data_IF_943306552720
#
_entry.id   IF_943306552720
#
_cell.length_a   1.000
_cell.length_b   1.000
_cell.length_c   1.000
_cell.angle_alpha   90.00
_cell.angle_beta   90.00
_cell.angle_gamma   90.00
#
_symmetry.space_group_name_H-M   'P 1'
#
loop_
_entity.id
_entity.type
_entity.pdbx_description
1 polymer ?
#
# COMPACT_ATOMS: atom_id res chain seq x y z
N UNK A 1 17.49 -3.33 -1.22
CA UNK A 1 16.74 -3.86 -2.43
C UNK A 1 15.52 -3.15 -3.13
N UNK A 2 16.45 -1.91 -3.65
CA UNK A 2 15.46 -0.85 -4.47
C UNK A 2 15.10 -1.18 -5.98
N UNK A 3 13.95 -2.26 -5.61
CA UNK A 3 13.63 -2.63 -6.99
C UNK A 3 12.39 -1.79 -7.77
N UNK A 4 13.26 -1.47 -8.64
CA UNK A 4 12.00 -0.47 -9.59
C UNK A 4 12.13 -1.35 -11.08
N UNK A 5 11.14 -1.69 -11.28
CA UNK A 5 10.48 -1.72 -13.05
C UNK A 5 9.87 -1.36 -13.88
N UNK A 6 10.38 -0.44 -14.78
CA UNK A 6 10.17 0.28 -16.03
C UNK A 6 9.88 -0.91 -17.21
N UNK A 7 8.41 -0.29 -17.55
CA UNK A 7 8.23 -1.74 -19.00
C UNK A 7 7.45 -0.38 -19.92
N UNK A 8 8.09 0.12 -21.40
CA UNK A 8 7.94 0.85 -22.47
C UNK A 8 7.08 0.13 -23.57
N UNK A 9 5.72 0.58 -23.25
CA UNK A 9 5.14 0.26 -24.86
C UNK A 9 4.90 0.99 -26.01
N UNK A 10 6.34 0.77 -26.63
CA UNK A 10 6.32 2.16 -27.47
C UNK A 10 5.54 2.31 -28.44
N UNK A 11 4.74 1.52 -29.00
CA UNK A 11 3.91 1.66 -30.07
C UNK A 11 2.72 2.52 -29.23
N UNK A 12 2.34 2.43 -28.18
CA UNK A 12 1.20 3.22 -27.37
C UNK A 12 1.74 4.27 -26.65
N UNK A 13 3.03 5.11 -26.92
CA UNK A 13 4.05 6.11 -26.24
C UNK A 13 3.22 5.39 -24.32
N UNK A 14 3.61 4.36 -23.91
CA UNK A 14 2.93 4.19 -22.29
C UNK A 14 4.19 3.73 -21.71
N UNK A 15 4.29 4.04 -20.91
CA UNK A 15 5.03 3.88 -19.66
C UNK A 15 4.26 3.08 -18.70
N UNK A 16 4.77 1.90 -18.21
CA UNK A 16 4.13 1.46 -17.19
C UNK A 16 5.35 1.20 -16.23
N UNK A 17 5.64 1.87 -14.90
CA UNK A 17 6.43 1.75 -13.71
C UNK A 17 5.71 1.43 -12.80
N UNK A 18 6.91 0.74 -11.50
CA UNK A 18 6.92 0.11 -10.56
C UNK A 18 7.97 0.33 -9.46
N UNK A 19 7.41 0.70 -8.32
CA UNK A 19 8.70 1.72 -7.11
C UNK A 19 8.31 0.94 -6.31
N UNK A 20 9.10 0.16 -5.52
CA UNK A 20 9.27 -0.64 -4.49
C UNK A 20 9.33 0.11 -3.16
N UNK A 21 8.56 0.51 -2.72
CA UNK A 21 8.29 1.62 -1.35
C UNK A 21 7.65 0.98 -0.60
N UNK A 22 7.44 -0.20 0.60
CA UNK A 22 5.98 -0.48 0.89
C UNK A 22 5.40 0.19 2.21
N UNK A 23 6.76 1.15 2.86
CA UNK A 23 6.12 1.93 3.77
C UNK A 23 6.06 3.66 3.42
N UNK A 24 6.24 3.91 1.47
CA UNK A 24 6.23 5.14 0.95
C UNK A 24 7.53 6.22 1.48
N UNK A 25 7.77 6.14 2.61
CA UNK A 25 8.70 6.77 3.34
C UNK A 25 10.13 5.94 3.19
N UNK A 26 11.48 7.03 3.73
CA UNK A 26 12.94 5.97 3.52
C UNK A 26 12.65 5.46 4.72
N UNK A 27 13.18 3.93 4.09
CA UNK A 27 12.90 3.34 5.32
C UNK A 27 14.24 2.13 5.53
N UNK A 28 15.11 2.53 6.55
CA UNK A 28 16.14 1.14 6.84
C UNK A 28 15.75 -0.18 7.28
N UNK A 29 16.47 -1.08 6.58
CA UNK A 29 16.41 -2.62 6.90
C UNK A 29 17.27 -2.08 8.24
N UNK A 30 17.37 -2.62 9.73
CA UNK A 30 18.09 -3.11 10.97
C UNK A 30 19.03 -3.99 10.82
N UNK A 31 18.10 -5.48 10.06
CA UNK A 31 18.57 -6.81 10.06
C UNK A 31 18.55 -7.28 8.52
N UNK A 32 19.14 -7.00 7.47
CA UNK A 32 19.41 -7.09 6.75
C UNK A 32 19.37 -8.35 6.47
N UNK A 33 19.81 -9.27 6.77
CA UNK A 33 20.39 -11.14 6.81
C UNK A 33 18.99 -11.65 7.71
N UNK A 34 18.26 -11.36 8.76
CA UNK A 34 17.48 -11.65 9.32
C UNK A 34 16.54 -12.37 8.72
N UNK A 35 15.38 -13.42 9.32
CA UNK A 35 13.69 -13.47 8.35
C UNK A 35 12.90 -12.40 8.45
N UNK A 36 12.72 -11.80 7.09
CA UNK A 36 12.17 -10.45 6.24
C UNK A 36 10.67 -10.15 7.14
N UNK A 37 9.93 -11.48 8.03
CA UNK A 37 8.51 -11.15 8.66
C UNK A 37 8.27 -10.27 10.11
N UNK A 38 9.88 -10.27 10.67
CA UNK A 38 10.00 -9.94 12.40
C UNK A 38 11.32 -9.23 12.23
N UNK A 39 11.74 -8.55 10.98
CA UNK A 39 12.43 -7.22 10.57
C UNK A 39 12.43 -6.42 11.32
N UNK A 40 13.13 -5.31 12.54
CA UNK A 40 12.83 -3.83 12.96
C UNK A 40 13.51 -3.43 11.70
N UNK A 41 12.28 -2.62 11.28
CA UNK A 41 12.80 -1.35 10.48
C UNK A 41 12.37 -0.12 11.01
N UNK A 42 13.42 1.13 10.78
CA UNK A 42 13.65 2.19 10.99
C UNK A 42 12.67 3.14 9.60
N UNK A 43 11.62 3.65 10.60
CA UNK A 43 10.62 4.51 9.26
C UNK A 43 11.02 5.97 9.43
N UNK A 44 11.37 6.99 8.57
CA UNK A 44 11.68 8.16 8.55
C UNK A 44 10.36 8.64 8.11
N UNK A 45 9.52 9.28 9.33
CA UNK A 45 8.36 9.41 9.00
C UNK A 45 8.09 10.89 7.97
N UNK A 46 8.84 11.73 8.33
CA UNK A 46 9.19 13.15 7.61
C UNK A 46 9.69 13.39 6.41
N UNK A 47 10.73 11.82 5.59
CA UNK A 47 11.12 11.69 4.25
C UNK A 47 10.38 10.99 3.70
N UNK A 48 10.51 11.03 2.28
CA UNK A 48 9.90 10.65 1.32
C UNK A 48 10.96 9.56 1.00
N UNK A 49 10.19 7.68 0.26
CA UNK A 49 11.50 7.20 0.26
C UNK A 49 11.73 7.60 -1.45
N UNK A 50 13.25 7.63 -1.45
CA UNK A 50 14.09 8.23 -2.81
C UNK A 50 13.10 7.21 -4.18
N UNK A 51 12.95 6.07 -4.04
CA UNK A 51 12.70 5.05 -4.97
C UNK A 51 11.21 5.89 -5.66
N UNK A 52 10.83 6.00 -5.32
CA UNK A 52 9.49 6.94 -6.23
C UNK A 52 9.73 8.43 -6.28
N UNK A 53 10.43 8.97 -5.11
CA UNK A 53 10.37 10.55 -4.99
C UNK A 53 11.19 11.04 -6.30
N UNK A 54 12.11 10.36 -6.28
CA UNK A 54 13.32 10.77 -7.37
C UNK A 54 12.33 10.85 -9.34
N UNK A 55 11.57 10.06 -9.07
CA UNK A 55 11.16 9.81 -10.60
C UNK A 55 9.57 10.12 -10.68
N UNK A 56 9.06 10.03 -10.00
CA UNK A 56 7.42 10.53 -9.74
C UNK A 56 7.01 11.68 -10.94
N UNK A 57 7.70 13.02 -10.98
CA UNK A 57 7.61 13.87 -11.66
C UNK A 57 6.96 13.46 -13.41
N UNK A 58 8.02 12.06 -13.45
CA UNK A 58 7.84 11.84 -15.01
C UNK A 58 6.71 11.42 -15.24
N UNK A 59 5.62 10.74 -14.43
CA UNK A 59 4.72 10.20 -14.58
C UNK A 59 3.21 11.35 -14.89
N UNK A 60 2.09 10.82 -15.27
CA UNK A 60 1.23 11.69 -15.72
C UNK A 60 -0.07 10.98 -14.50
N UNK A 61 0.36 9.77 -13.99
CA UNK A 61 -0.73 9.05 -13.32
C UNK A 61 0.13 8.20 -12.47
N UNK A 62 0.01 8.30 -10.77
CA UNK A 62 0.34 7.89 -9.89
C UNK A 62 0.17 7.08 -9.44
N UNK A 63 -0.35 6.08 -9.03
CA UNK A 63 -0.86 4.91 -7.80
C UNK A 63 -0.11 5.19 -6.60
N UNK A 64 -0.66 5.38 -5.73
CA UNK A 64 0.16 5.66 -4.26
C UNK A 64 -0.64 4.00 -3.60
N UNK A 65 -0.13 2.97 -2.73
CA UNK A 65 -0.79 2.02 -2.06
C UNK A 65 0.25 1.52 -1.07
N UNK A 66 -0.12 1.57 0.24
CA UNK A 66 0.32 0.57 1.11
C UNK A 66 -0.49 -0.08 2.22
N UNK A 67 0.23 -0.87 3.17
CA UNK A 67 -0.78 -1.37 3.77
C UNK A 67 0.21 -2.65 4.81
N UNK A 68 -0.13 -3.89 4.26
CA UNK A 68 0.95 -4.94 5.17
C UNK A 68 1.89 -4.80 6.07
N UNK A 69 3.02 -4.21 5.40
CA UNK A 69 4.46 -4.16 5.69
C UNK A 69 4.31 -2.95 7.14
N UNK A 70 3.05 -2.19 7.27
CA UNK A 70 3.00 -1.61 8.90
C UNK A 70 2.80 -2.73 10.02
N UNK A 71 2.46 -3.69 9.87
CA UNK A 71 2.16 -4.66 11.25
C UNK A 71 3.49 -5.00 11.74
N UNK A 72 4.54 -5.04 10.69
CA UNK A 72 5.80 -5.51 11.62
C UNK A 72 6.83 -4.72 12.92
N UNK A 73 7.10 -4.88 13.08
CA UNK A 73 8.14 -4.08 13.89
C UNK A 73 9.18 -2.96 13.69
N UNK A 74 8.81 -1.46 14.31
CA UNK A 74 8.75 -0.79 13.72
C UNK A 74 9.62 0.43 14.52
N UNK A 75 10.68 1.42 14.46
CA UNK A 75 11.10 2.68 15.36
C UNK A 75 10.59 3.64 14.14
N UNK A 76 10.38 5.08 14.95
CA UNK A 76 9.64 6.05 14.46
C UNK A 76 10.94 6.99 14.31
N UNK A 77 11.27 7.39 13.30
CA UNK A 77 12.12 9.19 13.69
C UNK A 77 11.14 9.90 12.97
N UNK A 78 11.54 10.79 13.59
CA UNK A 78 10.78 12.56 12.79
C UNK A 78 12.07 14.06 13.03
N UNK A 79 12.61 14.15 12.09
CA UNK A 79 13.82 14.89 12.29
C UNK A 79 15.01 14.47 12.85
N UNK A 80 15.33 12.98 12.30
CA UNK A 80 16.38 12.45 12.85
C UNK A 80 16.48 12.13 14.28
N UNK A 81 15.35 11.90 15.30
CA UNK A 81 15.04 11.59 16.18
C UNK A 81 14.22 10.77 16.70
N UNK A 82 14.80 9.52 16.96
CA UNK A 82 13.15 8.28 17.63
C UNK A 82 12.58 8.73 18.10
N UNK A 83 11.11 9.15 17.84
CA UNK A 83 9.73 9.80 18.39
C UNK A 83 9.16 8.60 19.07
N UNK A 84 9.30 7.29 18.92
CA UNK A 84 8.48 5.83 19.10
C UNK A 84 8.46 4.92 18.46
N UNK A 85 8.60 3.32 18.79
CA UNK A 85 8.19 2.35 17.89
C UNK A 85 6.84 1.67 18.43
N UNK A 86 6.28 0.49 17.15
CA UNK A 86 6.18 -0.30 17.22
C UNK A 86 6.56 -2.00 17.92
N UNK A 87 5.99 -2.75 18.14
CA UNK A 87 6.52 -4.11 18.11
C UNK A 87 8.32 -4.15 18.72
N UNK A 88 9.17 -2.98 19.17
CA UNK A 88 10.30 -2.79 19.07
C UNK A 88 10.88 -3.64 19.85
N UNK A 89 10.21 -4.12 21.34
CA UNK A 89 10.79 -4.86 22.56
C UNK A 89 11.86 -3.58 22.99
N UNK A 90 11.88 -2.26 22.91
CA UNK A 90 13.11 -1.54 23.46
C UNK A 90 12.07 -0.43 24.45
N UNK A 91 12.22 -0.85 25.75
CA UNK A 91 11.62 -0.12 26.77
C UNK A 91 11.74 0.94 27.06
N UNK A 92 13.27 1.66 26.43
CA UNK A 92 13.52 2.99 26.56
C UNK A 92 12.85 3.94 25.39
N UNK A 93 12.61 3.42 24.58
CA UNK A 93 11.65 4.00 23.36
C UNK A 93 9.83 3.76 23.86
N UNK A 94 9.30 5.08 23.36
CA UNK A 94 7.96 5.23 23.54
C UNK A 94 7.24 4.41 22.88
N UNK A 95 6.29 3.56 23.75
CA UNK A 95 5.04 2.71 22.35
C UNK A 95 4.04 3.18 22.02
N UNK A 96 4.42 3.31 20.59
CA UNK A 96 3.03 3.91 19.67
C UNK A 96 2.43 2.70 18.78
N UNK A 97 1.69 2.94 18.24
CA UNK A 97 0.55 1.51 17.38
C UNK A 97 1.10 2.18 16.07
N UNK A 98 1.23 0.78 14.89
CA UNK A 98 1.79 1.10 13.92
C UNK A 98 0.80 2.37 13.01
N UNK A 99 -0.68 2.66 13.58
CA UNK A 99 -1.41 3.86 13.06
C UNK A 99 -0.64 4.98 13.16
N UNK A 100 0.13 5.02 13.85
CA UNK A 100 0.97 6.48 13.90
C UNK A 100 1.78 6.55 12.87
N UNK A 101 2.89 5.45 12.68
CA UNK A 101 3.56 5.26 11.59
C UNK A 101 3.00 5.10 9.60
N UNK A 102 1.50 4.95 10.12
CA UNK A 102 1.00 4.47 8.32
C UNK A 102 0.54 5.88 8.33
N UNK A 103 -0.40 6.85 9.49
CA UNK A 103 -0.73 8.15 9.26
C UNK A 103 0.18 8.96 8.40
N UNK A 104 1.43 8.92 8.94
CA UNK A 104 2.15 9.63 9.29
C UNK A 104 2.98 9.89 7.56
N UNK A 105 3.45 8.39 7.24
CA UNK A 105 3.89 8.04 5.82
C UNK A 105 3.00 8.49 5.25
N UNK A 106 1.73 8.20 4.97
CA UNK A 106 0.41 8.89 3.96
C UNK A 106 0.84 10.24 3.88
N UNK A 107 0.60 11.02 5.08
CA UNK A 107 0.51 12.22 4.69
C UNK A 107 2.12 12.94 4.34
N UNK A 108 3.20 12.22 4.84
CA UNK A 108 4.32 13.14 4.11
C UNK A 108 4.00 12.48 2.72
N UNK A 109 3.63 11.61 2.02
CA UNK A 109 4.10 11.22 0.95
C UNK A 109 2.99 11.97 0.21
N UNK A 110 1.81 12.28 0.23
CA UNK A 110 1.12 12.94 -0.49
C UNK A 110 1.64 15.19 -0.27
N UNK A 111 1.87 14.98 1.07
CA UNK A 111 2.32 16.42 1.12
C UNK A 111 3.84 16.77 -0.05
N UNK A 112 4.48 15.41 0.16
CA UNK A 112 6.05 15.80 -1.23
C UNK A 112 5.36 15.89 -1.92
N UNK A 113 4.31 14.94 -2.63
CA UNK A 113 3.54 15.18 -3.87
C UNK A 113 2.85 16.79 -4.40
N UNK A 114 2.51 17.35 -3.30
CA UNK A 114 1.58 18.84 -3.30
C UNK A 114 3.02 19.57 -3.34
N UNK A 115 4.57 19.38 -2.86
CA UNK A 115 5.19 20.17 -2.63
C UNK A 115 6.20 20.18 -4.32
N UNK A 116 6.33 19.15 -4.96
CA UNK A 116 6.79 18.84 -5.89
C UNK A 116 6.74 19.87 -7.04
N UNK A 117 7.43 20.88 -7.55
CA UNK A 117 7.13 21.89 -8.02
C UNK A 117 6.14 21.68 -9.61
N UNK A 118 7.40 20.68 -10.25
CA UNK A 118 7.09 20.22 -11.35
C UNK A 118 5.83 19.16 -11.76
N UNK A 119 5.77 18.35 -10.87
CA UNK A 119 4.33 17.29 -10.69
C UNK A 119 3.53 18.20 -11.50
N UNK A 120 2.71 17.42 -11.93
CA UNK A 120 1.25 17.79 -12.30
C UNK A 120 0.37 16.94 -13.13
N UNK A 121 0.67 15.46 -12.55
CA UNK A 121 -0.04 14.33 -13.06
C UNK A 121 -1.20 14.16 -11.99
N UNK A 122 -2.37 12.91 -11.93
CA UNK A 122 -2.73 12.61 -11.54
C UNK A 122 -2.64 11.55 -10.22
N UNK A 123 -2.80 12.09 -8.86
CA UNK A 123 -2.82 11.04 -7.94
C UNK A 123 -3.77 9.93 -7.62
N UNK A 124 -3.99 8.71 -7.84
CA UNK A 124 -4.79 7.93 -6.78
C UNK A 124 -3.82 7.30 -6.10
N UNK A 125 -5.04 7.52 -4.77
CA UNK A 125 -4.81 6.01 -3.85
C UNK A 125 -5.21 5.03 -3.90
N UNK A 126 -4.59 3.33 -4.16
CA UNK A 126 -5.57 2.61 -4.29
C UNK A 126 -5.76 2.13 -2.52
N UNK A 127 -7.13 2.28 -2.22
CA UNK A 127 -7.32 1.83 -0.53
C UNK A 127 -6.70 0.28 -0.41
N UNK A 128 -6.75 0.17 0.59
CA UNK A 128 -6.07 -1.29 1.45
C UNK A 128 -7.05 -2.33 0.84
N UNK A 129 -5.72 -3.22 0.44
CA UNK A 129 -5.89 -4.87 0.32
C UNK A 129 -6.04 -5.49 1.46
N UNK A 130 -7.31 -5.85 1.79
CA UNK A 130 -7.26 -6.84 3.22
C UNK A 130 -7.04 -8.15 2.87
N UNK A 131 -6.28 -9.32 4.41
CA UNK A 131 -5.84 -9.92 4.46
C UNK A 131 -7.17 -11.01 5.11
N UNK A 132 -7.30 -12.36 4.54
CA UNK A 132 -8.27 -13.34 5.08
C UNK A 132 -7.88 -14.39 5.84
N UNK A 133 -7.30 -14.12 6.66
CA UNK A 133 -6.97 -15.63 7.78
C UNK A 133 -8.08 -15.83 8.43
N UNK A 134 -7.82 -16.98 8.33
CA UNK A 134 -9.15 -17.97 9.29
C UNK A 134 -8.75 -19.18 10.09
N UNK A 135 -9.22 -19.56 10.72
CA UNK A 135 -8.18 -20.45 11.94
C UNK A 135 -6.95 -19.81 12.65
N UNK A 136 -6.44 -18.83 12.47
CA UNK A 136 -5.43 -18.58 12.89
C UNK A 136 -4.76 -17.13 13.20
N UNK A 137 -3.69 -16.76 13.14
CA UNK A 137 -3.31 -15.35 13.06
C UNK A 137 -2.34 -16.36 11.40
N UNK A 138 -1.33 -15.33 11.13
CA UNK A 138 -0.50 -15.95 9.80
C UNK A 138 0.93 -16.48 10.62
N UNK A 139 1.09 -16.34 11.37
CA UNK A 139 2.06 -17.41 12.20
C UNK A 139 1.25 -18.17 13.29
N UNK A 140 0.17 -18.96 13.34
CA UNK A 140 -0.44 -19.49 14.54
C UNK A 140 -1.27 -20.50 13.49
N UNK A 141 -0.92 -20.99 11.90
CA UNK A 141 -1.64 -21.62 11.76
C UNK A 141 -2.87 -21.50 11.14
N UNK A 142 -3.39 -20.31 10.60
CA UNK A 142 -4.10 -19.16 9.78
C UNK A 142 -3.80 -19.40 8.28
N UNK A 143 -5.28 -19.55 7.74
CA UNK A 143 -5.62 -19.70 6.27
C UNK A 143 -6.32 -19.05 6.01
N UNK A 144 -6.70 -19.29 4.10
CA UNK A 144 -7.76 -19.27 3.44
C UNK A 144 -8.23 -20.13 2.85
N UNK A 145 -8.92 -21.13 3.33
CA UNK A 145 -9.34 -22.17 2.44
C UNK A 145 -10.84 -22.03 1.70
N UNK A 146 -11.54 -20.96 1.67
CA UNK A 146 -13.12 -20.30 1.63
C UNK A 146 -12.51 -20.48 -0.61
N UNK A 147 -13.71 -21.27 -1.31
CA UNK A 147 -13.56 -21.24 -2.96
C UNK A 147 -14.56 -20.33 -3.18
N UNK A 148 -15.32 -19.51 -2.49
CA UNK A 148 -16.25 -18.90 -2.97
C UNK A 148 -16.61 -17.59 -2.28
N UNK A 149 -16.73 -16.34 -3.30
CA UNK A 149 -17.12 -15.31 -2.43
C UNK A 149 -18.38 -15.01 -1.82
N UNK A 150 -17.96 -14.15 -0.49
CA UNK A 150 -19.40 -14.43 0.42
C UNK A 150 -20.17 -13.43 0.38
N UNK A 151 -20.99 -13.30 1.43
CA UNK A 151 -21.58 -11.75 1.67
C UNK A 151 -21.12 -10.76 2.40
N UNK A 152 -21.62 -9.48 2.13
CA UNK A 152 -21.30 -8.32 3.57
C UNK A 152 -21.81 -8.71 4.50
N UNK A 153 -22.48 -9.54 4.84
CA UNK A 153 -23.10 -9.66 5.76
C UNK A 153 -22.13 -10.53 6.72
N UNK A 154 -21.70 -11.89 6.10
CA UNK A 154 -20.75 -12.70 6.71
C UNK A 154 -19.30 -12.18 6.69
N UNK A 155 -18.57 -11.10 6.17
CA UNK A 155 -17.09 -10.56 6.28
C UNK A 155 -17.46 -8.92 5.76
N UNK A 156 -16.34 -8.39 6.71
CA UNK A 156 -16.54 -6.85 6.27
C UNK A 156 -14.98 -6.51 6.56
N UNK A 157 -14.55 -5.60 6.41
CA UNK A 157 -13.22 -4.67 6.74
C UNK A 157 -13.87 -4.48 8.56
N UNK A 158 -12.79 -5.02 9.49
CA UNK A 158 -12.56 -5.00 10.85
C UNK A 158 -11.74 -4.78 11.23
N UNK A 159 -11.71 -4.22 12.56
CA UNK A 159 -10.30 -3.94 13.75
C UNK A 159 -9.16 -3.29 13.05
N UNK A 160 -8.13 -3.76 12.86
CA UNK A 160 -6.76 -3.21 12.20
C UNK A 160 -7.00 -2.69 10.57
N UNK A 161 -7.64 -3.84 9.69
CA UNK A 161 -8.25 -3.63 8.57
C UNK A 161 -8.84 -2.52 8.31
N UNK A 162 -9.93 -2.29 9.17
CA UNK A 162 -11.30 -0.95 8.90
C UNK A 162 -10.07 0.42 10.08
N UNK A 163 -9.07 0.18 10.77
CA UNK A 163 -8.46 1.24 11.43
C UNK A 163 -7.52 2.30 9.98
N UNK A 164 -6.48 1.12 9.60
CA UNK A 164 -5.88 0.97 8.46
C UNK A 164 -6.71 1.85 7.09
N UNK A 165 -8.02 1.41 6.33
CA UNK A 165 -8.71 2.04 5.86
C UNK A 165 -9.24 3.14 6.25
N UNK A 166 -9.64 3.75 6.95
CA UNK A 166 -10.31 5.03 7.58
C UNK A 166 -8.85 5.62 7.85
N UNK A 167 -7.83 5.67 8.04
CA UNK A 167 -6.23 6.50 8.15
C UNK A 167 -6.29 6.73 7.07
N UNK A 168 -6.51 5.87 5.58
CA UNK A 168 -6.13 6.25 4.47
C UNK A 168 -6.94 7.13 3.67
N UNK A 169 -8.06 6.98 4.16
CA UNK A 169 -9.20 7.88 3.34
C UNK A 169 -9.54 9.36 4.14
N UNK A 170 -8.83 9.29 5.33
CA UNK A 170 -8.34 10.49 5.76
C UNK A 170 -7.62 11.59 5.49
N UNK A 171 -6.29 10.80 5.62
CA UNK A 171 -5.42 11.28 4.82
C UNK A 171 -5.07 12.11 3.04
N UNK A 172 -5.76 11.00 2.37
CA UNK A 172 -6.20 11.18 1.32
C UNK A 172 -7.34 12.45 1.18
N UNK A 173 -8.39 12.63 1.87
CA UNK A 173 -9.36 13.79 2.10
C UNK A 173 -8.48 15.02 2.43
N UNK A 174 -8.06 14.46 3.35
CA UNK A 174 -6.88 16.44 3.78
C UNK A 174 -6.24 16.61 2.42
N UNK A 175 -5.29 15.54 1.62
CA UNK A 175 -4.19 15.70 0.38
C UNK A 175 -4.99 16.42 -1.05
N UNK A 176 -6.47 15.68 -0.82
CA UNK A 176 -7.35 16.19 -2.20
C UNK A 176 -7.25 18.06 -1.60
N UNK A 177 -7.79 18.12 -0.61
CA UNK A 177 -8.38 19.24 -0.64
C UNK A 177 -6.90 20.66 -0.12
N UNK A 178 -5.54 20.16 0.10
CA UNK A 178 -4.74 20.89 -0.31
C UNK A 178 -4.18 20.66 -1.41
N UNK A 179 -3.92 19.69 -2.04
CA UNK A 179 -3.36 19.56 -3.78
C UNK A 179 -4.38 19.89 -4.15
N UNK A 180 -5.61 20.39 -4.36
CA UNK A 180 -6.78 21.70 -5.29
C UNK A 180 -6.49 22.72 -5.16
N UNK A 181 -5.83 23.35 -4.08
CA UNK A 181 -5.31 24.51 -4.16
C UNK A 181 -3.49 24.43 -4.86
N UNK A 182 -3.04 23.71 -5.51
CA UNK A 182 -1.99 23.49 -6.23
C UNK A 182 -2.02 23.06 -7.51
N UNK A 183 -3.78 23.06 -7.61
CA UNK A 183 -4.37 22.71 -9.25
C UNK A 183 -3.73 21.47 -8.93
N UNK A 184 -3.56 20.26 -8.32
CA UNK A 184 -3.61 18.65 -8.38
C UNK A 184 -4.85 17.93 -8.28
N UNK A 185 -4.74 16.85 -8.71
CA UNK A 185 -5.85 16.08 -9.05
C UNK A 185 -5.46 14.60 -7.86
N UNK A 186 -6.81 14.56 -7.25
CA UNK A 186 -6.80 13.42 -6.74
C UNK A 186 -7.90 12.16 -6.58
N UNK A 187 -7.83 11.03 -6.86
CA UNK A 187 -8.57 10.33 -7.27
C UNK A 187 -8.51 9.24 -5.68
N UNK A 188 -9.59 8.50 -5.71
CA UNK A 188 -9.79 7.04 -4.83
C UNK A 188 -10.20 6.10 -5.52
N UNK A 189 -9.08 5.07 -5.39
CA UNK A 189 -9.63 3.69 -5.90
C UNK A 189 -9.63 2.88 -4.92
N UNK A 190 -11.33 3.29 -4.63
CA UNK A 190 -11.57 2.45 -3.43
C UNK A 190 -12.12 0.92 -3.35
N UNK A 191 -10.91 0.27 -3.44
CA UNK A 191 -11.56 -1.39 -3.49
C UNK A 191 -11.76 -1.92 -2.19
N UNK A 192 -11.57 -1.42 -1.28
CA UNK A 192 -11.28 -2.66 0.11
C UNK A 192 -12.78 -3.03 0.48
N UNK A 193 -13.66 -2.51 0.48
CA UNK A 193 -15.02 -3.44 0.15
C UNK A 193 -15.67 -4.09 -0.75
N UNK A 194 -15.35 -4.36 -1.86
CA UNK A 194 -15.23 -4.71 -3.02
C UNK A 194 -14.42 -6.44 -2.66
N UNK A 195 -13.01 -6.09 -1.79
CA UNK A 195 -11.84 -7.25 -1.56
C UNK A 195 -12.56 -7.95 -0.25
N UNK A 196 -12.95 -7.30 0.70
CA UNK A 196 -13.49 -7.99 1.95
C UNK A 196 -14.37 -9.21 1.61
N UNK A 197 -14.79 -8.97 0.57
CA UNK A 197 -15.97 -10.36 0.27
C UNK A 197 -15.75 -11.16 -0.30
N UNK A 198 -14.20 -11.09 -0.72
CA UNK A 198 -13.51 -12.19 -1.99
C UNK A 198 -11.94 -12.95 -1.06
N UNK A 199 -12.48 -13.86 0.26
CA UNK A 199 -11.34 -14.49 0.66
C UNK A 199 -11.38 -15.55 -0.16
N UNK A 200 -12.27 -15.99 -1.46
CA UNK A 200 -11.80 -17.08 -2.75
C UNK A 200 -10.66 -16.72 -3.52
N UNK A 201 -10.24 -15.28 -3.18
CA UNK A 201 -9.34 -15.07 -4.51
C UNK A 201 -7.55 -15.31 -4.08
N UNK A 202 -7.43 -15.53 -2.58
CA UNK A 202 -6.13 -16.37 -2.28
C UNK A 202 -5.43 -17.35 -2.91
N UNK A 203 -4.27 -17.49 -3.04
CA UNK A 203 -3.62 -18.90 -3.34
C UNK A 203 -3.23 -19.46 -2.14
N UNK A 204 -3.61 -19.36 -1.17
CA UNK A 204 -3.73 -20.05 0.46
C UNK A 204 -2.13 -21.19 0.42
N UNK A 205 -2.10 -22.18 0.18
CA UNK A 205 -0.76 -22.97 0.40
C UNK A 205 -0.62 -23.23 -1.22
N UNK A 206 -0.76 -22.01 -2.27
CA UNK A 206 -0.79 -22.41 -3.98
C UNK A 206 0.10 -21.32 -4.05
N UNK A 207 0.41 -20.66 -3.14
CA UNK A 207 1.42 -18.96 -3.68
C UNK A 207 2.97 -19.36 -3.81
N UNK A 208 3.78 -20.35 -3.94
CA UNK A 208 4.64 -21.04 -3.82
C UNK A 208 5.24 -22.24 -4.89
N UNK A 209 6.29 -22.43 -5.71
CA UNK A 209 6.54 -23.41 -6.14
C UNK A 209 6.13 -24.95 -5.76
N UNK A 210 5.69 -25.44 -6.48
CA UNK A 210 5.30 -26.99 -6.16
C UNK A 210 6.76 -27.59 -5.18
N UNK A 211 7.59 -27.49 -5.43
CA UNK A 211 8.81 -27.97 -5.02
C UNK A 211 9.13 -27.34 -3.63
N UNK A 212 8.86 -25.89 -2.93
CA UNK A 212 9.34 -25.73 -1.99
C UNK A 212 8.47 -26.15 -0.83
N UNK A 213 8.91 -26.25 0.45
CA UNK A 213 8.54 -26.62 1.63
C UNK A 213 8.44 -25.66 2.52
N UNK A 214 6.91 -24.94 1.92
CA UNK A 214 6.47 -23.53 2.33
C UNK A 214 5.03 -24.43 3.66
N UNK A 215 4.80 -23.92 4.37
CA UNK A 215 3.88 -24.30 5.03
C UNK A 215 3.23 -23.29 6.35
N UNK A 216 3.18 -22.00 5.64
CA UNK A 216 2.14 -20.97 5.60
C UNK A 216 1.62 -20.04 4.77
N UNK A 217 0.32 -20.59 5.07
CA UNK A 217 -0.82 -19.78 3.67
C UNK A 217 -0.29 -18.42 3.29
N UNK A 218 -0.38 -18.26 2.49
CA UNK A 218 -0.50 -16.70 2.11
C UNK A 218 -2.12 -16.50 1.66
N UNK A 219 -2.27 -15.48 2.54
CA UNK A 219 -3.71 -15.27 3.03
C UNK A 219 -3.38 -13.45 2.42
N UNK A 220 -2.86 -13.21 2.05
CA UNK A 220 -2.71 -11.74 1.77
C UNK A 220 -2.21 -11.29 0.52
N UNK A 221 -1.64 -11.81 -0.64
CA UNK A 221 -1.76 -11.72 -1.81
C UNK A 221 -2.83 -12.40 -2.61
N UNK A 222 -3.13 -12.37 -3.97
CA UNK A 222 -4.08 -12.87 -4.45
C UNK A 222 -3.85 -13.29 -6.44
N UNK A 223 -4.50 -14.53 -6.32
CA UNK A 223 -4.42 -15.27 -7.84
C UNK A 223 -4.55 -14.54 -8.66
N UNK A 224 -4.01 -14.47 -9.80
CA UNK A 224 -4.24 -14.40 -11.18
C UNK A 224 -4.34 -15.33 -12.26
N UNK A 225 -4.99 -15.39 -13.01
CA UNK A 225 -6.24 -14.11 -13.04
C UNK A 225 -7.35 -14.69 -11.90
N UNK A 226 -8.00 -13.11 -11.26
CA UNK A 226 -8.29 -13.30 -9.60
C UNK A 226 -9.18 -11.62 -9.10
N UNK A 227 -9.64 -11.62 -8.35
CA UNK A 227 -9.92 -11.04 -8.17
C UNK A 227 -9.41 -9.59 -8.23
N UNK A 228 -8.16 -9.26 -8.05
CA UNK A 228 -6.96 -8.07 -8.46
C UNK A 228 -7.54 -7.98 -10.00
N UNK A 229 -8.01 -8.50 -10.73
CA UNK A 229 -8.30 -8.17 -12.28
C UNK A 229 -9.85 -6.94 -12.31
N UNK A 230 -10.43 -7.08 -11.37
CA UNK A 230 -11.31 -5.89 -11.25
C UNK A 230 -10.74 -4.81 -10.57
N UNK A 231 -9.68 -4.29 -10.23
CA UNK A 231 -9.05 -3.39 -9.84
C UNK A 231 -8.65 -2.62 -10.79
N UNK A 232 -7.83 -3.36 -11.66
CA UNK A 232 -7.22 -3.16 -12.99
C UNK A 232 -8.38 -2.46 -14.05
N UNK A 233 -9.65 -3.35 -14.18
CA UNK A 233 -10.86 -2.81 -14.81
C UNK A 233 -11.60 -1.54 -13.76
N UNK A 234 -11.83 -1.36 -12.65
CA UNK A 234 -11.56 0.41 -12.26
C UNK A 234 -10.98 0.99 -12.11
N UNK A 235 -9.65 0.65 -12.56
CA UNK A 235 -8.39 1.98 -12.43
C UNK A 235 -9.04 2.29 -13.96
N UNK A 236 -8.61 1.06 -15.03
CA UNK A 236 -8.64 1.45 -16.27
C UNK A 236 -10.06 2.54 -17.07
N UNK A 237 -11.35 2.38 -15.94
CA UNK A 237 -12.21 3.23 -16.24
C UNK A 237 -12.02 4.36 -16.11
N UNK A 238 -11.57 4.62 -14.31
CA UNK A 238 -11.18 5.78 -14.24
C UNK A 238 -10.15 6.72 -14.73
N UNK A 239 -9.29 5.98 -15.55
CA UNK A 239 -8.26 6.53 -17.02
C UNK A 239 -8.83 6.83 -17.80
N UNK A 240 -9.91 5.61 -18.55
CA UNK A 240 -10.85 6.84 -19.12
C UNK A 240 -11.32 7.71 -19.48
N UNK A 241 -11.72 8.21 -17.68
CA UNK A 241 -12.80 9.56 -17.30
C UNK A 241 -11.97 10.53 -17.68
N UNK A 242 -10.55 10.18 -16.70
CA UNK A 242 -9.63 11.72 -17.01
C UNK A 242 -9.12 11.73 -17.92
N UNK A 243 -9.27 11.06 -19.07
CA UNK A 243 -8.93 11.29 -20.49
C UNK A 243 -9.79 12.50 -21.08
N UNK A 244 -11.06 11.94 -21.16
CA UNK A 244 -12.29 12.44 -21.47
C UNK A 244 -12.52 14.13 -20.95
N UNK A 245 -11.74 14.46 -19.57
CA UNK A 245 -12.07 15.50 -19.07
C UNK A 245 -10.85 16.32 -19.59
N UNK A 246 -9.55 15.83 -19.84
CA UNK A 246 -8.53 16.52 -20.29
C UNK A 246 -8.57 17.22 -22.26
N UNK A 247 -9.84 16.00 -22.57
CA UNK A 247 -10.36 16.96 -23.96
C UNK A 247 -11.45 17.87 -24.06
N UNK A 248 -11.54 18.15 -23.07
CA UNK A 248 -12.68 18.94 -22.76
C UNK A 248 -11.99 20.79 -22.91
N UNK A 249 -11.29 20.73 -22.56
CA UNK A 249 -10.42 22.21 -22.38
C UNK A 249 -9.84 22.93 -23.46
#
# INVERSE_FOLDING_TARGET
>A
MQDSKDGSYVNYNFTLASSWAPHLVRTIDTDPDGPTYNRLLNLYLDEADHAWAARVEKYDYVIISAGRWFYGPQVFYENGKAVGCHLCLKNTIKNLTMFYGYRKAFRTSFKTLISLARFSGVTFLRTLSPAHFENGEWNKGGNCVRTQPVSKGEMKMDGDDLELYLTQVQEFRRAKREGRRRGLDFRLLDISAAMAVRPDGHPSHYGHWPHENVTIADCVHWCLPGPIDTWNELLLQMLKRERSRGTIQ
#
